data_IF_448873398045
#
_entry.id   IF_448873398045
#
_cell.length_a   1.000
_cell.length_b   1.000
_cell.length_c   1.000
_cell.angle_alpha   90.00
_cell.angle_beta   90.00
_cell.angle_gamma   90.00
#
_symmetry.space_group_name_H-M   'P 1'
#
loop_
_entity.id
_entity.type
_entity.pdbx_description
1 polymer ?
#
# COMPACT_ATOMS: atom_id res chain seq x y z
N UNK A 1 32.15 -3.24 14.48
CA UNK A 1 31.15 -3.67 13.19
C UNK A 1 31.91 -3.37 11.79
N UNK A 2 31.81 -4.54 11.26
CA UNK A 2 32.37 -4.76 10.00
C UNK A 2 31.88 -3.55 8.68
N UNK A 3 32.24 -2.44 8.18
CA UNK A 3 31.77 -1.61 7.31
C UNK A 3 31.22 -2.63 5.88
N UNK A 4 29.93 -2.26 5.26
CA UNK A 4 29.78 -2.97 3.96
C UNK A 4 30.34 -3.05 3.15
N UNK A 5 31.04 -3.91 1.90
CA UNK A 5 31.84 -3.58 1.01
C UNK A 5 31.12 -2.53 0.13
N UNK A 6 31.89 -1.60 -0.72
CA UNK A 6 31.54 -0.43 -1.74
C UNK A 6 30.44 -1.19 -2.66
N UNK A 7 29.53 -0.56 -2.62
CA UNK A 7 28.69 -0.97 -3.72
C UNK A 7 27.51 -2.11 -3.21
N UNK A 8 27.54 -2.46 -1.82
CA UNK A 8 26.50 -3.15 -1.35
C UNK A 8 25.18 -2.74 -1.78
N UNK A 9 24.73 -1.62 -1.31
CA UNK A 9 23.69 -1.27 -1.83
C UNK A 9 22.62 -1.23 -3.27
N UNK A 10 24.12 -1.08 -3.93
CA UNK A 10 23.75 -1.18 -5.20
C UNK A 10 23.40 -2.84 -5.78
N UNK A 11 24.03 -3.31 -5.10
CA UNK A 11 24.22 -5.18 -5.63
C UNK A 11 22.92 -5.13 -4.71
N UNK A 12 22.66 -4.75 -3.45
CA UNK A 12 20.85 -5.39 -3.31
C UNK A 12 20.35 -4.87 -3.95
N UNK A 13 20.57 -3.79 -4.89
CA UNK A 13 18.88 -3.33 -5.31
C UNK A 13 18.76 -4.14 -6.94
N UNK A 14 19.63 -4.66 -7.20
CA UNK A 14 20.10 -5.38 -8.67
C UNK A 14 19.34 -6.78 -7.88
N UNK A 15 19.51 -7.48 -6.86
CA UNK A 15 18.71 -8.78 -6.50
C UNK A 15 17.57 -8.47 -6.32
N UNK A 16 16.63 -7.47 -5.83
CA UNK A 16 15.91 -7.40 -5.57
C UNK A 16 14.99 -7.10 -7.23
N UNK A 17 15.20 -6.55 -7.88
CA UNK A 17 14.99 -6.68 -9.63
C UNK A 17 15.21 -7.53 -10.36
N UNK A 18 15.98 -8.39 -10.15
CA UNK A 18 16.37 -9.73 -10.29
C UNK A 18 14.92 -10.82 -9.81
N UNK A 19 14.58 -10.66 -8.85
CA UNK A 19 13.48 -11.08 -7.70
C UNK A 19 12.80 -10.78 -8.19
N UNK A 20 12.15 -9.90 -8.87
CA UNK A 20 10.70 -9.38 -9.64
C UNK A 20 10.41 -8.39 -8.87
N UNK A 21 10.86 -7.52 -8.39
CA UNK A 21 10.55 -5.97 -7.72
C UNK A 21 10.56 -4.96 -9.61
N UNK A 22 10.13 -4.19 -9.21
CA UNK A 22 10.02 -3.18 -10.17
C UNK A 22 10.85 -1.68 -9.99
N UNK A 23 10.66 -1.33 -8.74
CA UNK A 23 11.58 -0.44 -8.04
C UNK A 23 12.38 -1.34 -6.45
N UNK A 24 13.53 -0.70 -6.17
CA UNK A 24 14.00 -0.66 -5.16
C UNK A 24 14.80 0.27 -4.53
N UNK A 25 14.33 0.60 -3.27
CA UNK A 25 15.30 1.77 -2.55
C UNK A 25 15.45 1.58 -0.95
N UNK A 26 16.21 2.53 -0.36
CA UNK A 26 16.65 2.51 0.90
C UNK A 26 16.48 3.85 1.83
N UNK A 27 15.46 3.34 2.75
CA UNK A 27 15.32 4.58 3.67
C UNK A 27 16.16 4.56 4.44
N UNK A 28 16.93 5.52 5.51
CA UNK A 28 17.46 5.60 6.66
C UNK A 28 16.26 5.29 7.69
N UNK A 29 16.67 4.81 8.58
CA UNK A 29 15.63 4.06 10.08
C UNK A 29 15.28 5.06 10.54
N UNK A 30 16.16 6.11 11.02
CA UNK A 30 15.99 6.89 11.88
C UNK A 30 14.91 8.06 11.14
N UNK A 31 14.80 8.58 9.73
CA UNK A 31 14.01 9.07 9.35
C UNK A 31 12.93 8.80 9.54
N UNK A 32 12.13 7.44 10.00
CA UNK A 32 10.83 7.51 10.86
C UNK A 32 10.37 7.93 11.94
N UNK A 33 11.04 8.59 12.74
CA UNK A 33 11.01 8.86 14.18
C UNK A 33 10.22 10.16 14.54
N UNK A 34 10.32 10.72 13.40
CA UNK A 34 9.46 11.77 12.79
C UNK A 34 7.91 12.07 12.47
N UNK A 35 7.72 10.68 12.22
CA UNK A 35 6.34 10.51 11.47
C UNK A 35 5.71 9.41 11.83
N UNK A 36 6.33 8.22 11.95
CA UNK A 36 5.73 7.27 12.99
C UNK A 36 5.41 6.91 14.47
N UNK A 37 4.52 6.68 14.49
CA UNK A 37 4.35 6.66 16.04
C UNK A 37 5.25 5.54 16.89
N UNK A 38 5.24 5.34 18.14
CA UNK A 38 6.07 4.66 19.16
C UNK A 38 5.58 3.12 18.59
N UNK A 39 6.55 2.24 18.49
CA UNK A 39 5.67 0.72 18.63
C UNK A 39 5.81 0.26 17.35
N UNK A 40 5.92 1.58 16.41
CA UNK A 40 5.72 1.74 14.83
C UNK A 40 7.20 1.85 14.10
N UNK A 41 8.35 2.29 14.87
CA UNK A 41 9.04 2.71 14.25
C UNK A 41 10.09 1.27 13.85
N UNK A 42 11.32 1.29 12.94
CA UNK A 42 12.28 0.84 12.33
C UNK A 42 12.81 -0.02 13.74
N UNK A 43 13.15 0.68 14.67
CA UNK A 43 14.26 0.70 15.72
C UNK A 43 13.45 -0.30 17.00
N UNK A 44 12.06 0.35 16.94
CA UNK A 44 11.17 -0.47 18.14
C UNK A 44 11.01 -1.90 17.53
N UNK A 45 10.83 -2.07 16.20
CA UNK A 45 10.56 -3.48 15.73
C UNK A 45 11.86 -4.59 15.55
N UNK A 46 13.18 -3.57 15.33
CA UNK A 46 14.23 -4.58 15.03
C UNK A 46 15.46 -3.55 15.86
N UNK A 47 15.89 -3.99 16.95
CA UNK A 47 16.63 -3.07 17.67
C UNK A 47 18.15 -2.49 17.34
N UNK A 48 18.55 -1.51 16.71
CA UNK A 48 19.42 -1.41 16.13
C UNK A 48 19.88 -0.71 14.59
N UNK A 49 18.52 -1.20 14.60
CA UNK A 49 18.19 -0.88 12.60
C UNK A 49 18.73 0.46 12.50
N UNK A 50 19.30 -0.05 11.23
CA UNK A 50 20.27 1.55 10.41
C UNK A 50 19.80 1.87 9.01
N UNK A 51 18.66 1.38 8.77
CA UNK A 51 18.03 1.42 7.73
C UNK A 51 17.39 0.37 6.92
N UNK A 52 15.96 1.21 6.41
CA UNK A 52 15.13 0.09 5.51
C UNK A 52 14.85 -0.01 4.32
N UNK A 53 15.12 -1.21 3.89
CA UNK A 53 15.05 -1.65 2.07
C UNK A 53 13.69 -1.69 2.06
N UNK A 54 13.04 -1.21 0.78
CA UNK A 54 11.86 -1.10 0.40
C UNK A 54 11.63 -1.70 -1.28
N UNK A 55 10.94 -2.35 -1.09
CA UNK A 55 10.66 -2.65 -2.52
C UNK A 55 9.10 -2.73 -3.24
N UNK A 56 8.58 -1.90 -4.11
CA UNK A 56 7.77 -1.42 -4.82
C UNK A 56 7.80 -2.56 -6.35
N UNK A 57 6.11 -2.99 -6.31
CA UNK A 57 5.97 -3.88 -7.86
C UNK A 57 4.38 -4.18 -7.86
N UNK A 58 4.41 -5.26 -8.95
CA UNK A 58 2.84 -5.62 -8.96
C UNK A 58 2.02 -5.12 -9.25
N UNK A 59 2.04 -3.62 -9.82
CA UNK A 59 0.82 -3.12 -10.27
C UNK A 59 -0.48 -3.92 -11.04
N UNK A 60 -1.71 -3.66 -10.61
CA UNK A 60 -2.64 -3.62 -11.52
C UNK A 60 -2.17 -3.68 -12.89
N UNK A 61 -2.30 -4.22 -13.91
CA UNK A 61 -2.22 -4.45 -15.19
C UNK A 61 -3.26 -3.55 -16.05
N UNK A 62 -3.49 -3.40 -17.31
CA UNK A 62 -4.04 -2.23 -18.19
C UNK A 62 -5.33 -3.17 -17.92
N UNK A 63 -4.98 -4.52 -18.17
CA UNK A 63 -6.29 -5.69 -18.43
C UNK A 63 -7.20 -5.56 -17.03
N UNK A 64 -6.39 -5.61 -15.77
CA UNK A 64 -7.11 -5.38 -14.40
C UNK A 64 -7.95 -4.00 -14.44
N UNK A 65 -7.39 -2.93 -14.61
CA UNK A 65 -8.00 -1.33 -14.95
C UNK A 65 -9.21 -1.72 -15.90
N UNK A 66 -9.08 -2.57 -16.94
CA UNK A 66 -10.51 -2.08 -17.88
C UNK A 66 -11.62 -3.46 -17.16
N UNK A 67 -10.78 -4.23 -16.31
CA UNK A 67 -11.88 -5.11 -16.12
C UNK A 67 -13.44 -4.72 -15.50
N UNK A 68 -14.79 -4.85 -16.25
CA UNK A 68 -15.97 -4.32 -15.77
C UNK A 68 -16.42 -5.23 -14.67
N UNK A 69 -16.29 -5.77 -14.29
CA UNK A 69 -16.85 -6.61 -13.47
C UNK A 69 -15.79 -6.19 -11.89
N UNK A 70 -16.30 -5.44 -10.78
CA UNK A 70 -15.89 -4.85 -9.80
C UNK A 70 -15.60 -6.37 -9.06
N UNK A 71 -15.93 -7.11 -9.36
CA UNK A 71 -15.77 -8.28 -8.17
C UNK A 71 -14.19 -8.73 -8.73
N UNK A 72 -13.62 -8.92 -9.64
CA UNK A 72 -12.52 -9.34 -10.75
C UNK A 72 -11.61 -8.69 -9.76
N UNK A 73 -11.37 -7.06 -10.20
CA UNK A 73 -10.39 -5.87 -9.88
C UNK A 73 -10.18 -6.34 -8.11
N UNK A 74 -11.56 -6.70 -7.44
CA UNK A 74 -11.60 -6.48 -6.24
C UNK A 74 -10.63 -8.17 -5.21
N UNK A 75 -10.25 -8.82 -6.70
CA UNK A 75 -9.68 -10.26 -6.36
C UNK A 75 -8.46 -10.45 -6.60
N UNK A 76 -7.89 -9.22 -7.53
CA UNK A 76 -6.68 -9.16 -7.96
C UNK A 76 -5.42 -8.85 -7.40
N UNK A 77 -5.59 -8.92 -6.23
CA UNK A 77 -4.37 -8.60 -5.25
C UNK A 77 -3.25 -9.00 -5.47
N UNK A 78 -2.40 -8.30 -5.88
CA UNK A 78 -0.75 -9.57 -6.71
C UNK A 78 0.31 -8.94 -5.22
N UNK A 79 0.03 -8.61 -3.81
CA UNK A 79 0.36 -7.96 -3.13
C UNK A 79 1.91 -9.46 -2.25
N UNK A 80 1.27 -10.96 -2.86
CA UNK A 80 1.77 -11.69 -2.06
C UNK A 80 3.41 -12.07 -3.56
N UNK A 81 3.46 -11.28 -4.28
CA UNK A 81 4.31 -11.39 -5.57
C UNK A 81 5.69 -10.44 -4.76
N UNK A 82 5.49 -9.05 -4.47
CA UNK A 82 6.28 -8.17 -3.25
C UNK A 82 6.67 -8.85 -2.13
N UNK A 83 5.91 -9.75 -1.31
CA UNK A 83 6.18 -10.35 -0.18
C UNK A 83 7.24 -11.39 -0.49
N UNK A 84 6.85 -11.99 -1.38
CA UNK A 84 8.44 -13.10 -1.50
C UNK A 84 9.88 -12.20 -1.87
N UNK A 85 9.04 -11.37 -2.75
CA UNK A 85 10.95 -10.51 -2.80
C UNK A 85 11.39 -10.01 -1.54
N UNK A 86 10.56 -9.16 -0.51
CA UNK A 86 10.88 -8.83 0.64
C UNK A 86 11.33 -9.84 1.69
N UNK A 87 11.19 -11.18 1.21
CA UNK A 87 11.81 -12.32 2.46
C UNK A 87 12.81 -12.76 1.75
N UNK A 88 13.22 -12.94 0.17
CA UNK A 88 14.46 -12.89 -0.16
C UNK A 88 15.29 -12.12 0.19
N UNK A 89 15.40 -10.65 0.23
CA UNK A 89 16.03 -9.70 0.68
C UNK A 89 16.21 -9.96 1.87
N UNK A 90 15.41 -10.16 2.86
CA UNK A 90 15.88 -10.32 4.14
C UNK A 90 17.19 -11.49 4.17
N UNK A 91 16.17 -12.49 3.97
CA UNK A 91 17.76 -13.63 3.96
C UNK A 91 19.01 -13.62 3.20
N UNK A 92 18.67 -13.00 2.18
CA UNK A 92 19.83 -12.24 1.30
C UNK A 92 20.84 -11.41 1.87
N UNK A 93 20.61 -10.64 2.71
CA UNK A 93 21.55 -9.39 3.60
C UNK A 93 21.92 -10.39 4.51
N UNK A 94 20.69 -11.37 5.42
CA UNK A 94 22.24 -11.79 6.42
C UNK A 94 22.64 -13.48 5.92
N UNK A 95 22.48 -14.11 4.66
CA UNK A 95 23.65 -14.43 4.18
C UNK A 95 24.76 -13.84 3.33
N UNK A 96 24.84 -12.86 2.84
CA UNK A 96 25.69 -11.88 2.35
C UNK A 96 26.58 -11.14 2.76
N UNK A 97 25.89 -10.12 3.61
CA UNK A 97 26.26 -8.90 4.86
C UNK A 97 26.68 -9.50 5.47
N UNK A 98 26.33 -10.39 6.74
CA UNK A 98 26.09 -10.80 7.89
C UNK A 98 25.51 -9.96 8.91
N UNK A 99 24.20 -8.81 8.48
CA UNK A 99 23.80 -8.04 9.32
C UNK A 99 22.39 -9.00 9.44
N UNK A 100 21.79 -8.72 10.92
CA UNK A 100 20.14 -9.10 10.67
C UNK A 100 19.60 -8.29 10.22
N UNK A 101 18.49 -9.02 9.29
CA UNK A 101 17.16 -8.62 8.56
C UNK A 101 15.96 -8.59 8.95
N UNK A 102 15.25 -8.05 9.40
CA UNK A 102 14.05 -8.41 9.54
C UNK A 102 12.48 -7.69 8.54
N UNK A 103 12.60 -8.82 7.88
CA UNK A 103 10.76 -8.92 6.89
C UNK A 103 10.12 -8.17 7.84
N UNK A 104 9.38 -7.46 7.52
CA UNK A 104 8.10 -6.66 7.67
C UNK A 104 6.72 -7.88 6.72
N UNK A 105 5.81 -8.61 7.53
CA UNK A 105 4.67 -9.38 7.21
C UNK A 105 3.50 -8.72 6.99
N UNK A 106 3.06 -8.98 6.13
CA UNK A 106 1.53 -8.61 5.79
C UNK A 106 1.00 -8.93 7.05
N UNK A 107 0.35 -8.08 8.08
CA UNK A 107 -0.17 -8.27 9.34
C UNK A 107 -0.58 -6.70 9.80
N UNK A 108 -1.02 -7.02 11.17
CA UNK A 108 -1.65 -6.01 12.07
C UNK A 108 -0.70 -6.13 13.11
N UNK A 109 -0.24 -5.47 14.16
CA UNK A 109 0.41 -5.36 15.50
C UNK A 109 -0.43 -4.96 16.66
N UNK A 110 -1.79 -4.29 16.24
CA UNK A 110 -2.91 -4.60 17.03
C UNK A 110 -4.14 -3.84 16.69
N UNK A 111 -5.15 -4.67 16.73
CA UNK A 111 -6.49 -4.44 15.58
C UNK A 111 -6.16 -4.51 13.93
N UNK A 112 -6.04 -3.10 13.45
CA UNK A 112 -6.11 -2.84 12.03
C UNK A 112 -4.70 -1.92 12.05
N UNK A 113 -3.96 -1.90 12.96
CA UNK A 113 -2.89 -1.00 12.34
C UNK A 113 -1.62 -1.86 12.26
N UNK A 114 -1.12 -1.51 10.77
CA UNK A 114 0.40 -2.55 10.67
C UNK A 114 1.19 -2.41 11.54
N UNK A 115 2.34 -3.18 11.05
CA UNK A 115 3.61 -3.03 12.13
C UNK A 115 4.47 -2.00 11.65
N UNK A 116 4.36 -1.52 10.32
CA UNK A 116 4.97 -0.69 10.33
C UNK A 116 4.06 0.23 9.03
N UNK A 117 4.39 1.43 8.47
CA UNK A 117 3.59 2.03 7.46
C UNK A 117 4.80 1.71 6.13
N UNK A 118 4.22 0.64 4.95
CA UNK A 118 4.88 0.81 4.06
C UNK A 118 5.16 2.02 2.98
N UNK A 119 3.49 2.62 2.85
CA UNK A 119 3.65 3.96 2.30
C UNK A 119 5.07 5.20 2.69
N UNK A 120 4.52 4.97 4.15
CA UNK A 120 6.36 6.55 5.08
C UNK A 120 6.91 5.39 4.58
N UNK A 121 7.77 4.02 4.18
CA UNK A 121 8.69 3.31 4.51
C UNK A 121 9.14 3.81 2.53
N UNK A 122 8.33 3.78 1.51
CA UNK A 122 8.11 3.74 0.23
C UNK A 122 8.78 5.16 0.22
N UNK A 123 7.98 6.33 0.68
CA UNK A 123 7.96 7.95 0.78
C UNK A 123 9.68 8.49 1.05
N UNK A 124 10.16 7.53 2.09
CA UNK A 124 10.80 8.59 2.62
C UNK A 124 12.41 6.98 1.91
N UNK A 125 12.39 6.28 1.32
CA UNK A 125 13.40 5.74 0.48
C UNK A 125 12.98 5.46 -0.98
N UNK A 126 12.08 7.03 -1.24
CA UNK A 126 11.90 7.68 -2.52
C UNK A 126 11.74 7.16 -3.78
N UNK A 127 10.64 6.46 -3.32
CA UNK A 127 10.06 5.23 -4.34
C UNK A 127 9.07 6.20 -4.58
N UNK A 128 8.27 6.99 -4.40
CA UNK A 128 7.43 8.19 -4.47
C UNK A 128 6.78 8.89 -3.47
N UNK A 129 5.36 9.44 -3.68
CA UNK A 129 5.54 10.57 -2.95
C UNK A 129 3.82 10.24 -2.75
N UNK A 130 3.39 10.86 -1.87
CA UNK A 130 2.02 10.91 -1.42
C UNK A 130 1.11 11.74 -2.55
N UNK A 131 -0.18 10.83 -2.57
CA UNK A 131 -1.33 11.58 -3.68
C UNK A 131 -2.83 11.96 -3.20
N UNK A 132 -3.14 12.72 -3.85
CA UNK A 132 -4.61 13.37 -3.12
C UNK A 132 -5.41 12.03 -3.56
N UNK A 133 -4.98 10.83 -3.98
CA UNK A 133 -6.20 9.73 -4.03
C UNK A 133 -5.75 8.56 -2.46
N UNK A 134 -4.44 9.61 -1.63
CA UNK A 134 -4.96 8.71 -0.23
C UNK A 134 -2.93 7.84 -0.60
N UNK A 135 -2.63 6.55 -1.63
CA UNK A 135 -1.46 6.09 -1.68
C UNK A 135 -0.32 6.54 -1.76
N UNK A 136 0.75 6.45 -1.61
CA UNK A 136 1.95 6.45 -2.40
C UNK A 136 2.22 6.50 -3.82
N UNK A 137 2.20 7.37 -4.58
CA UNK A 137 1.96 7.66 -6.10
C UNK A 137 3.93 7.16 -6.92
N UNK A 138 4.08 6.31 -7.21
CA UNK A 138 5.62 6.35 -8.10
C UNK A 138 4.89 7.35 -8.83
N UNK A 139 6.38 7.99 -9.91
CA UNK A 139 6.30 8.93 -10.66
C UNK A 139 6.09 7.95 -11.90
N UNK A 140 6.66 6.64 -12.09
CA UNK A 140 7.52 6.13 -13.55
C UNK A 140 6.41 5.15 -13.84
N UNK A 141 5.87 4.39 -12.67
CA UNK A 141 5.01 3.33 -12.44
C UNK A 141 3.85 3.89 -11.62
N UNK A 142 3.20 4.64 -11.55
CA UNK A 142 1.95 5.05 -10.24
C UNK A 142 1.96 4.01 -9.35
N UNK A 143 0.46 3.54 -9.13
CA UNK A 143 0.32 2.61 -7.88
C UNK A 143 0.81 1.46 -7.79
N UNK A 144 1.53 1.30 -6.59
CA UNK A 144 2.13 -0.33 -6.26
C UNK A 144 1.61 -1.12 -5.03
N UNK A 145 2.62 -2.09 -5.35
CA UNK A 145 2.81 -2.74 -3.88
C UNK A 145 3.72 -2.70 -3.43
N UNK A 146 4.01 -2.61 -2.15
CA UNK A 146 5.26 -2.52 -1.07
C UNK A 146 5.49 -3.15 -0.36
N UNK A 147 6.96 -3.63 -0.32
CA UNK A 147 7.57 -4.75 0.66
C UNK A 147 8.44 -4.08 1.46
N UNK A 148 9.14 -4.29 2.52
CA UNK A 148 10.11 -3.65 3.40
C UNK A 148 10.81 -4.41 3.99
N UNK A 149 12.07 -4.12 4.34
CA UNK A 149 12.75 -5.12 5.16
C UNK A 149 13.83 -4.21 6.37
N UNK A 150 13.66 -4.44 7.62
CA UNK A 150 14.36 -3.39 8.26
C UNK A 150 16.01 -4.08 8.88
N UNK A 151 16.69 -3.61 8.72
CA UNK A 151 17.91 -3.96 8.60
C UNK A 151 19.14 -3.42 9.51
N UNK A 152 19.64 -4.20 10.50
CA UNK A 152 21.03 -3.21 11.08
C UNK A 152 22.03 -3.08 10.33
N UNK A 153 22.16 -3.00 8.78
CA UNK A 153 23.25 -3.02 7.95
C UNK A 153 23.29 -1.65 7.29
N UNK A 154 24.25 -0.83 7.50
CA UNK A 154 24.25 0.44 7.39
C UNK A 154 23.97 0.60 5.78
N UNK A 155 23.23 0.81 5.02
CA UNK A 155 22.58 1.24 3.53
C UNK A 155 22.77 2.60 3.57
N UNK A 156 23.70 3.08 2.68
CA UNK A 156 23.06 4.57 1.92
C UNK A 156 21.68 4.44 1.79
N UNK A 157 21.04 5.74 2.57
CA UNK A 157 19.56 6.17 2.20
C UNK A 157 19.69 6.68 0.76
N UNK A 158 18.82 6.81 -0.06
CA UNK A 158 18.30 7.40 -1.30
C UNK A 158 18.07 8.59 -0.97
N UNK A 159 17.03 8.87 -0.12
CA UNK A 159 16.33 10.26 0.18
C UNK A 159 15.27 10.22 -0.37
N UNK A 160 14.14 11.67 -0.20
CA UNK A 160 12.93 11.54 -0.26
C UNK A 160 12.90 11.93 -2.56
N UNK A 161 12.05 11.51 -2.83
CA UNK A 161 11.47 12.05 -4.03
C UNK A 161 11.43 13.70 -4.46
N UNK A 162 11.82 14.31 -5.16
CA UNK A 162 11.70 16.03 -5.09
C UNK A 162 10.86 16.45 -5.95
N UNK A 163 10.36 15.57 -6.97
CA UNK A 163 9.43 15.94 -7.92
C UNK A 163 8.36 14.97 -7.93
N UNK A 164 7.19 15.15 -7.44
CA UNK A 164 6.31 14.18 -7.27
C UNK A 164 5.32 14.35 -8.39
N UNK A 165 4.73 13.85 -8.70
CA UNK A 165 3.94 12.77 -9.49
C UNK A 165 2.83 13.76 -9.42
N UNK A 166 2.22 13.36 -7.84
CA UNK A 166 0.95 14.13 -7.36
C UNK A 166 1.01 15.67 -7.43
N UNK A 167 -0.04 16.50 -7.68
CA UNK A 167 -0.96 16.55 -8.79
C UNK A 167 -0.34 16.53 -10.23
N UNK A 168 -0.79 15.54 -11.21
CA UNK A 168 -0.70 15.60 -12.39
C UNK A 168 -0.98 16.94 -13.34
N UNK A 169 -1.04 16.93 -14.47
CA UNK A 169 -1.36 18.27 -15.06
C UNK A 169 -2.71 18.33 -15.30
N UNK A 170 -3.10 17.39 -15.77
CA UNK A 170 -4.73 17.76 -15.63
C UNK A 170 -5.39 17.59 -14.42
N UNK A 171 -4.64 17.19 -13.25
CA UNK A 171 -5.55 17.55 -11.78
C UNK A 171 -5.56 18.70 -12.17
N UNK A 172 -3.96 19.69 -12.59
CA UNK A 172 -4.14 20.96 -11.77
C UNK A 172 -5.28 22.05 -13.02
N UNK A 173 -5.04 21.51 -13.70
CA UNK A 173 -6.42 22.30 -15.10
C UNK A 173 -7.85 21.93 -14.55
N UNK A 174 -7.99 21.15 -13.90
CA UNK A 174 -9.36 20.26 -13.30
C UNK A 174 -9.15 21.53 -12.11
N UNK A 175 -8.45 21.70 -11.44
CA UNK A 175 -8.74 22.28 -10.07
C UNK A 175 -8.97 23.62 -10.07
N UNK A 176 -7.72 24.20 -11.59
CA UNK A 176 -8.34 25.64 -11.64
C UNK A 176 -9.76 25.90 -12.34
N UNK A 177 -10.55 25.29 -12.43
CA UNK A 177 -11.87 25.17 -13.03
C UNK A 177 -12.70 25.09 -12.30
N UNK A 178 -12.83 23.67 -11.46
CA UNK A 178 -13.76 23.00 -11.09
C UNK A 178 -13.47 22.96 -9.40
N UNK A 179 -12.09 23.50 -9.10
CA UNK A 179 -11.55 23.34 -7.78
C UNK A 179 -11.75 22.02 -6.81
N UNK A 180 -11.42 20.59 -8.10
CA UNK A 180 -11.41 19.40 -7.43
C UNK A 180 -10.45 18.36 -8.59
N UNK A 181 -9.64 17.13 -7.80
CA UNK A 181 -9.37 16.96 -9.29
C UNK A 181 -9.78 15.23 -9.16
N UNK A 182 -9.85 14.85 -10.20
CA UNK A 182 -10.24 13.10 -10.63
C UNK A 182 -10.70 12.47 -9.46
N UNK A 183 -9.75 12.62 -8.35
CA UNK A 183 -9.87 11.17 -7.79
C UNK A 183 -10.57 12.22 -5.99
N UNK A 184 -10.47 13.18 -6.25
CA UNK A 184 -11.37 13.97 -4.90
C UNK A 184 -12.61 14.33 -5.72
N UNK A 185 -13.11 14.29 -6.78
CA UNK A 185 -14.92 14.34 -7.66
C UNK A 185 -15.14 12.81 -7.17
N UNK A 186 -14.32 11.66 -7.21
CA UNK A 186 -14.75 10.27 -7.39
C UNK A 186 -14.96 9.88 -5.66
N UNK A 187 -14.57 10.46 -4.84
CA UNK A 187 -14.58 10.00 -3.51
C UNK A 187 -14.64 10.83 -2.68
N UNK A 188 -15.49 12.26 -3.02
CA UNK A 188 -15.24 13.59 -2.18
C UNK A 188 -15.49 13.55 -0.80
N UNK A 189 -14.81 13.89 0.19
CA UNK A 189 -14.97 13.66 1.80
C UNK A 189 -16.46 14.65 1.87
N UNK A 190 -16.56 15.62 1.76
CA UNK A 190 -17.52 16.52 1.73
C UNK A 190 -19.40 15.96 2.00
N UNK A 191 -19.34 14.36 0.20
CA UNK A 191 -20.07 13.82 0.41
C UNK A 191 -20.17 12.16 0.67
N UNK A 192 -19.73 12.13 1.83
CA UNK A 192 -19.67 10.96 2.27
C UNK A 192 -18.66 10.00 2.35
N UNK A 193 -17.38 10.77 0.99
CA UNK A 193 -16.47 10.27 0.71
C UNK A 193 -15.00 9.96 1.62
N UNK A 194 -13.64 9.29 1.33
CA UNK A 194 -13.09 9.28 1.96
C UNK A 194 -11.75 10.20 2.08
N UNK A 195 -11.92 11.27 0.90
CA UNK A 195 -10.41 11.99 0.56
C UNK A 195 -11.07 13.33 0.56
N UNK A 196 -9.94 14.30 1.27
CA UNK A 196 -10.07 15.43 1.06
C UNK A 196 -9.13 16.04 0.45
N UNK A 197 -8.93 17.40 0.21
CA UNK A 197 -7.36 17.76 -0.40
C UNK A 197 -7.27 19.56 -1.10
N UNK A 198 -6.15 20.22 -0.77
CA UNK A 198 -6.39 21.44 -1.57
C UNK A 198 -4.95 21.61 -1.95
N UNK A 199 -5.06 22.47 -3.73
CA UNK A 199 -4.12 22.59 -4.24
C UNK A 199 -3.68 24.00 -4.05
N UNK A 200 -2.60 24.82 -4.01
CA UNK A 200 -2.14 26.10 -4.80
C UNK A 200 -1.28 26.26 -4.84
N UNK A 201 -0.56 26.60 -5.97
CA UNK A 201 0.21 27.13 -6.74
C UNK A 201 0.42 25.79 -7.57
N UNK A 202 -0.52 25.07 -8.14
CA UNK A 202 0.10 23.53 -8.92
C UNK A 202 0.30 22.38 -7.91
N UNK A 203 0.18 22.93 -6.50
CA UNK A 203 1.26 21.79 -5.76
C UNK A 203 0.24 21.27 -4.44
N UNK A 204 0.28 20.19 -3.73
CA UNK A 204 -0.58 19.52 -2.91
C UNK A 204 -0.31 20.12 -1.72
N UNK A 205 -1.01 21.05 -1.16
CA UNK A 205 -0.32 21.76 0.19
C UNK A 205 -1.72 20.99 1.38
N UNK A 206 -2.26 20.29 0.67
CA UNK A 206 -3.13 19.74 1.87
C UNK A 206 -4.16 18.14 1.37
N UNK A 207 -3.48 16.99 1.71
CA UNK A 207 -4.18 15.95 1.72
C UNK A 207 -4.59 15.41 2.77
N UNK A 208 -5.91 14.88 2.73
CA UNK A 208 -6.44 13.63 3.69
C UNK A 208 -6.82 12.14 3.41
N UNK A 209 -7.01 11.28 4.05
CA UNK A 209 -7.63 9.91 3.58
C UNK A 209 -8.07 9.74 4.67
N UNK A 210 -9.76 9.57 4.71
CA UNK A 210 -10.35 9.15 5.93
C UNK A 210 -10.13 7.42 5.91
N UNK A 211 -9.21 6.76 6.30
CA UNK A 211 -8.69 5.54 6.43
C UNK A 211 -9.86 4.55 7.27
N UNK A 212 -10.52 5.15 8.26
CA UNK A 212 -11.88 4.13 8.87
C UNK A 212 -13.17 4.29 7.91
N UNK A 213 -13.26 5.28 7.37
CA UNK A 213 -14.33 5.39 6.51
C UNK A 213 -14.18 4.52 5.18
N UNK A 214 -12.94 4.67 4.44
CA UNK A 214 -12.74 3.85 3.61
C UNK A 214 -12.47 2.45 3.79
N UNK A 215 -12.30 1.69 4.69
CA UNK A 215 -12.51 0.32 5.63
C UNK A 215 -13.48 -0.04 6.03
N UNK A 216 -14.75 0.65 6.08
CA UNK A 216 -16.33 0.72 6.41
C UNK A 216 -17.03 0.18 5.16
N UNK A 217 -16.74 1.37 3.69
CA UNK A 217 -16.89 0.79 2.68
C UNK A 217 -16.23 -0.07 1.72
N UNK A 218 -15.41 -0.43 1.84
CA UNK A 218 -14.22 -1.62 1.06
C UNK A 218 -14.80 -2.45 1.59
N UNK A 219 -13.86 -2.96 3.04
CA UNK A 219 -13.58 -4.27 3.69
C UNK A 219 -15.18 -4.46 4.16
N UNK A 220 -15.98 -5.00 3.19
CA UNK A 220 -17.50 -5.22 3.80
C UNK A 220 -16.99 -6.61 3.72
N UNK A 221 -16.33 -7.48 3.17
CA UNK A 221 -16.23 -8.70 3.14
C UNK A 221 -15.24 -9.71 3.95
N UNK A 222 -14.22 -8.77 4.77
CA UNK A 222 -13.40 -9.12 5.70
C UNK A 222 -14.25 -9.83 6.95
N UNK A 223 -13.39 -9.80 7.82
CA UNK A 223 -13.27 -9.76 9.04
C UNK A 223 -14.87 -9.34 9.22
N UNK A 224 -14.92 -8.24 9.32
CA UNK A 224 -16.31 -7.51 9.61
C UNK A 224 -17.10 -7.82 9.31
N UNK A 225 -17.05 -8.02 7.90
CA UNK A 225 -18.31 -9.11 7.23
C UNK A 225 -18.65 -10.28 8.10
N UNK A 226 -17.77 -11.06 8.39
CA UNK A 226 -17.67 -12.31 9.13
C UNK A 226 -18.15 -11.91 10.59
N UNK A 227 -17.34 -11.28 11.18
CA UNK A 227 -18.45 -10.80 12.80
C UNK A 227 -19.97 -10.45 12.56
N UNK A 228 -20.25 -9.37 11.45
CA UNK A 228 -21.60 -9.31 11.32
C UNK A 228 -22.57 -10.05 11.18
N UNK A 229 -22.19 -11.30 9.95
CA UNK A 229 -22.78 -12.69 9.82
C UNK A 229 -22.88 -13.19 11.18
N UNK A 230 -22.05 -13.58 11.69
CA UNK A 230 -21.63 -14.27 12.65
C UNK A 230 -22.77 -14.00 14.07
N UNK A 231 -22.79 -12.66 13.99
CA UNK A 231 -23.34 -11.57 15.37
C UNK A 231 -25.26 -11.84 14.95
N UNK A 232 -25.70 -11.66 13.59
CA UNK A 232 -26.94 -11.57 12.96
C UNK A 232 -27.29 -13.07 13.01
N UNK A 233 -26.54 -14.17 12.72
CA UNK A 233 -26.84 -15.80 12.91
C UNK A 233 -27.43 -16.07 14.40
N UNK A 234 -26.30 -15.64 15.36
CA UNK A 234 -26.76 -15.75 16.70
C UNK A 234 -27.68 -15.30 17.68
N UNK A 235 -28.17 -14.32 16.65
CA UNK A 235 -29.66 -13.55 17.11
C UNK A 235 -30.53 -14.13 16.46
N UNK A 236 -30.44 -14.48 15.40
CA UNK A 236 -31.71 -15.37 14.28
C UNK A 236 -32.34 -16.16 14.90
N UNK A 237 -33.52 -16.26 15.44
CA UNK A 237 -34.54 -17.31 16.39
C UNK A 237 -34.96 -18.51 15.22
N UNK A 238 -34.91 -17.79 14.16
CA UNK A 238 -35.37 -19.29 12.89
C UNK A 238 -34.02 -19.74 12.53
N UNK A 239 -34.26 -21.06 12.25
CA UNK A 239 -33.39 -21.87 12.26
C UNK A 239 -32.89 -21.78 10.70
N UNK A 240 -33.87 -22.09 9.58
CA UNK A 240 -33.80 -21.79 8.41
C UNK A 240 -33.27 -20.50 7.67
N UNK A 241 -33.59 -19.28 8.54
CA UNK A 241 -32.98 -18.15 8.16
C UNK A 241 -31.70 -18.42 8.82
N UNK A 242 -31.01 -19.01 9.92
CA UNK A 242 -29.85 -19.32 10.35
C UNK A 242 -28.77 -19.75 9.16
N UNK A 243 -29.32 -20.83 8.71
CA UNK A 243 -28.69 -21.35 7.51
C UNK A 243 -28.62 -20.65 6.22
N UNK A 244 -29.70 -19.73 5.97
CA UNK A 244 -29.43 -18.16 4.34
C UNK A 244 -28.82 -17.85 5.14
N UNK A 245 -28.21 -17.01 6.19
CA UNK A 245 -26.79 -16.57 6.71
C UNK A 245 -25.98 -17.25 6.59
N UNK A 246 -25.17 -18.44 6.95
CA UNK A 246 -24.52 -19.29 6.76
C UNK A 246 -23.87 -19.67 5.34
N UNK A 247 -24.85 -19.97 4.95
CA UNK A 247 -24.57 -20.67 3.59
C UNK A 247 -24.79 -19.46 2.51
N UNK A 248 -25.54 -18.41 2.71
CA UNK A 248 -24.78 -17.25 1.71
C UNK A 248 -23.86 -16.96 1.41
N UNK A 249 -24.19 -16.20 0.16
CA UNK A 249 -22.73 -15.45 -1.00
C UNK A 249 -22.58 -14.89 0.14
N UNK A 250 -23.06 -13.72 0.59
CA UNK A 250 -21.79 -12.86 1.90
C UNK A 250 -21.02 -13.40 2.60
N UNK A 251 -21.27 -14.43 3.32
CA UNK A 251 -20.69 -15.02 4.40
C UNK A 251 -19.39 -16.20 3.72
N UNK A 252 -20.43 -16.43 2.52
CA UNK A 252 -19.28 -17.48 1.92
C UNK A 252 -17.89 -16.77 0.95
N UNK A 253 -17.89 -15.56 0.73
CA UNK A 253 -17.26 -14.45 0.26
C UNK A 253 -16.55 -13.79 1.44
N UNK A 254 -16.79 -13.81 2.46
CA UNK A 254 -16.37 -13.35 3.84
C UNK A 254 -15.27 -14.01 4.59
N UNK A 255 -15.20 -15.59 4.31
CA UNK A 255 -14.51 -16.71 4.43
C UNK A 255 -13.39 -16.96 3.00
N UNK A 256 -13.89 -16.78 2.25
CA UNK A 256 -12.87 -16.70 1.30
C UNK A 256 -11.64 -15.45 1.27
N UNK A 257 -12.14 -13.84 1.78
CA UNK A 257 -11.60 -13.09 2.09
C UNK A 257 -10.67 -13.07 3.31
N UNK A 258 -10.67 -13.76 4.40
CA UNK A 258 -10.22 -14.12 5.56
C UNK A 258 -9.17 -15.68 5.11
N UNK A 259 -9.60 -16.42 4.33
CA UNK A 259 -8.92 -17.57 4.01
C UNK A 259 -7.58 -17.08 3.23
N UNK A 260 -7.65 -16.40 2.35
CA UNK A 260 -6.73 -15.90 1.27
C UNK A 260 -6.36 -14.40 1.13
N UNK A 261 -5.70 -14.06 2.60
CA UNK A 261 -5.95 -12.69 3.42
C UNK A 261 -4.60 -12.06 2.69
N UNK A 262 -3.82 -12.79 1.83
CA UNK A 262 -3.07 -12.09 1.06
C UNK A 262 -3.27 -11.77 -0.48
N UNK A 263 -4.06 -11.98 -0.47
CA UNK A 263 -4.85 -11.71 -2.29
C UNK A 263 -5.64 -10.71 -2.33
N UNK A 264 -5.07 -9.65 -0.74
CA UNK A 264 -6.12 -8.77 -0.64
C UNK A 264 -7.89 -8.04 -1.65
N UNK A 265 -8.89 -9.36 -0.66
CA UNK A 265 -9.95 -9.28 -1.55
C UNK A 265 -10.87 -8.30 -0.76
N UNK A 266 -11.62 -7.41 -1.54
CA UNK A 266 -12.82 -6.50 -0.82
C UNK A 266 -11.73 -5.08 -1.23
N UNK A 267 -11.12 -4.67 -1.89
CA UNK A 267 -10.92 -3.62 -2.38
C UNK A 267 -11.39 -2.36 -3.18
N UNK A 268 -11.60 -1.22 -2.77
CA UNK A 268 -12.22 -0.31 -3.76
C UNK A 268 -11.03 0.61 -4.26
N UNK A 269 -10.61 0.52 -5.99
CA UNK A 269 -9.87 1.09 -6.92
C UNK A 269 -10.63 2.25 -7.24
N UNK A 270 -11.43 3.04 -6.92
CA UNK A 270 -12.01 4.22 -8.06
C UNK A 270 -11.56 5.08 -8.00
N UNK A 271 -10.87 5.49 -6.64
CA UNK A 271 -9.92 6.90 -6.85
C UNK A 271 -8.63 6.90 -7.68
N UNK A 272 -7.96 5.71 -7.73
CA UNK A 272 -7.10 5.15 -8.55
C UNK A 272 -6.95 5.12 -9.86
N UNK A 273 -8.46 4.28 -10.35
CA UNK A 273 -8.79 4.31 -11.95
C UNK A 273 -9.23 5.28 -12.56
N UNK A 274 -9.48 6.66 -11.58
CA UNK A 274 -9.23 7.87 -12.72
C UNK A 274 -7.92 8.71 -12.57
N UNK A 275 -7.29 8.04 -11.55
CA UNK A 275 -5.52 9.07 -11.43
C UNK A 275 -4.84 9.04 -12.88
N UNK A 276 -4.68 10.23 -13.49
CA UNK A 276 -4.23 10.90 -14.59
C UNK A 276 -2.51 10.41 -14.63
N UNK A 277 -1.94 10.93 -13.38
CA UNK A 277 -0.61 10.41 -12.86
C UNK A 277 -0.47 8.38 -12.81
N UNK A 278 -1.62 7.85 -13.08
CA UNK A 278 -1.44 6.63 -12.81
C UNK A 278 -1.51 5.87 -14.50
N UNK A 279 -2.31 6.71 -14.80
CA UNK A 279 -2.49 6.04 -15.89
C UNK A 279 -2.43 6.69 -17.23
N UNK A 280 -1.92 7.84 -17.41
CA UNK A 280 -1.63 9.12 -18.51
C UNK A 280 -0.60 9.01 -19.34
N UNK A 281 -0.46 8.61 -20.48
CA UNK A 281 0.24 8.11 -21.80
C UNK A 281 0.72 6.90 -21.95
N UNK A 282 -0.54 6.09 -22.00
CA UNK A 282 -0.44 4.90 -22.80
C UNK A 282 -1.31 4.54 -23.76
N UNK A 283 -1.37 4.79 -24.89
CA UNK A 283 -2.02 4.22 -25.80
C UNK A 283 -1.62 2.62 -25.98
N UNK A 284 -2.61 2.05 -25.56
CA UNK A 284 -2.73 0.75 -25.98
C UNK A 284 -3.39 0.03 -27.38
N UNK A 285 -2.80 -0.48 -28.05
CA UNK A 285 -3.23 -0.50 -29.43
C UNK A 285 -4.34 -1.66 -29.56
#
# INVERSE_FOLDING_TARGET
>A
MADLPPGSAAKLKSVALESGATVCGVADATAFDAYAPEKHRPGDLLPGARSVVVVGGAQPREGDWAATSPWVMQTMGTTERIQGVGRRLAQYIESEFGYYALYVPPGTASGDTPFLSLMLAAELAGLGSRSLAGPVLNREHGFMYWSAVITTAPFEADGVETSPACPAPACREMWDRERTTPCLATCPGSNGGCLSGKLENGRAVRTFYDAARCNTRVHTHWVGGFQKVLEETLNEPDRDKRKMLLYGDFFTRSLWAITYSSTNIAQCFECMRVCPAAHGLREMR
#
